data_IF_812155571033
#
_entry.id   IF_812155571033
#
_cell.length_a   1.000
_cell.length_b   1.000
_cell.length_c   1.000
_cell.angle_alpha   90.00
_cell.angle_beta   90.00
_cell.angle_gamma   90.00
#
_symmetry.space_group_name_H-M   'P 1'
#
loop_
_entity.id
_entity.type
_entity.pdbx_description
1 polymer ?
#
# COMPACT_ATOMS: atom_id res chain seq x y z
N UNK A 1 -29.18 -17.75 9.63
CA UNK A 1 -27.59 -17.02 9.09
C UNK A 1 -26.01 -17.93 9.58
N UNK A 2 -25.25 -18.50 8.72
CA UNK A 2 -24.12 -19.68 9.20
C UNK A 2 -23.25 -19.26 9.82
N UNK A 3 -22.56 -19.50 11.06
CA UNK A 3 -21.67 -19.43 12.02
C UNK A 3 -20.29 -18.83 11.14
N UNK A 4 -20.31 -18.71 9.96
CA UNK A 4 -19.18 -18.24 9.27
C UNK A 4 -19.41 -16.74 9.15
N UNK A 5 -20.43 -16.35 9.02
CA UNK A 5 -20.51 -14.54 8.85
C UNK A 5 -21.23 -14.16 9.76
N UNK A 6 -21.57 -14.91 10.77
CA UNK A 6 -21.63 -14.07 12.18
C UNK A 6 -20.13 -14.20 12.92
N UNK A 7 -18.93 -15.14 12.67
CA UNK A 7 -18.18 -14.45 12.64
C UNK A 7 -17.31 -13.24 11.76
N UNK A 8 -17.10 -13.37 10.67
CA UNK A 8 -16.53 -12.04 10.15
C UNK A 8 -17.47 -11.05 10.42
N UNK A 9 -18.32 -10.82 10.93
CA UNK A 9 -19.33 -9.81 11.22
C UNK A 9 -18.94 -9.45 13.09
N UNK A 10 -18.26 -9.78 13.71
CA UNK A 10 -17.99 -9.81 15.20
C UNK A 10 -16.74 -8.93 15.05
N UNK A 11 -16.49 -8.19 16.00
CA UNK A 11 -15.70 -7.51 15.98
C UNK A 11 -13.85 -7.88 16.45
N UNK A 12 -13.73 -9.22 16.63
CA UNK A 12 -12.45 -10.21 16.23
C UNK A 12 -12.55 -10.29 14.54
N UNK A 13 -13.00 -10.82 14.00
CA UNK A 13 -13.03 -11.32 12.75
C UNK A 13 -12.55 -10.02 12.08
N UNK A 14 -13.69 -9.41 12.13
CA UNK A 14 -13.06 -8.23 11.25
C UNK A 14 -12.21 -6.96 11.55
N UNK A 15 -11.27 -7.50 12.37
CA UNK A 15 -9.96 -7.24 13.11
C UNK A 15 -8.82 -8.19 12.07
N UNK A 16 -9.64 -9.93 12.03
CA UNK A 16 -8.95 -11.03 11.16
C UNK A 16 -9.02 -10.21 9.91
N UNK A 17 -9.74 -10.48 9.44
CA UNK A 17 -9.72 -9.77 8.19
C UNK A 17 -9.40 -8.73 7.37
N UNK A 18 -9.48 -7.68 8.08
CA UNK A 18 -8.38 -6.30 8.03
C UNK A 18 -7.36 -6.98 8.07
N UNK A 19 -6.50 -7.85 9.06
CA UNK A 19 -4.97 -8.15 9.03
C UNK A 19 -4.84 -8.99 7.75
N UNK A 20 -5.53 -9.92 6.97
CA UNK A 20 -5.40 -10.63 6.25
C UNK A 20 -5.27 -9.97 4.73
N UNK A 21 -6.32 -9.02 4.57
CA UNK A 21 -6.03 -8.36 3.58
C UNK A 21 -5.02 -7.33 3.75
N UNK A 22 -4.64 -6.82 4.38
CA UNK A 22 -3.58 -5.89 4.90
C UNK A 22 -2.11 -6.96 4.27
N UNK A 23 -1.94 -8.06 4.73
CA UNK A 23 -0.66 -8.46 4.36
C UNK A 23 -0.54 -9.10 3.03
N UNK A 24 -1.74 -9.59 2.16
CA UNK A 24 -1.94 -9.86 1.18
C UNK A 24 -1.52 -8.70 0.10
N UNK A 25 -1.82 -7.17 0.72
CA UNK A 25 -1.61 -6.13 0.09
C UNK A 25 -0.07 -5.80 0.22
N UNK A 26 0.39 -6.40 1.08
CA UNK A 26 1.88 -6.23 1.60
C UNK A 26 2.78 -6.98 0.53
N UNK A 27 2.58 -8.01 0.66
CA UNK A 27 3.08 -9.40 -0.79
C UNK A 27 2.55 -8.92 -1.76
N UNK A 28 1.76 -8.13 -2.37
CA UNK A 28 1.67 -7.03 -3.47
C UNK A 28 2.77 -6.12 -4.36
N UNK A 29 2.77 -5.65 -2.57
CA UNK A 29 3.50 -4.19 -2.97
C UNK A 29 5.00 -4.70 -3.27
N UNK A 30 5.91 -6.14 -2.45
CA UNK A 30 6.91 -6.71 -2.79
C UNK A 30 7.21 -6.95 -4.28
N UNK A 31 5.98 -7.52 -4.91
CA UNK A 31 5.71 -7.89 -5.56
C UNK A 31 6.06 -6.62 -6.91
N UNK A 32 5.18 -5.71 -6.72
CA UNK A 32 5.17 -4.64 -7.27
C UNK A 32 6.40 -3.84 -7.40
N UNK A 33 7.28 -4.07 -6.36
CA UNK A 33 8.24 -2.90 -6.13
C UNK A 33 9.40 -4.13 -7.07
N UNK A 34 9.54 -5.35 -7.12
CA UNK A 34 10.50 -5.76 -7.87
C UNK A 34 9.90 -5.59 -9.31
N UNK A 35 9.28 -5.63 -9.89
CA UNK A 35 8.55 -5.47 -11.47
C UNK A 35 9.10 -3.87 -11.41
N UNK A 36 8.69 -2.71 -10.92
CA UNK A 36 9.38 -1.34 -11.45
C UNK A 36 10.76 -1.18 -10.86
N UNK A 37 11.29 -2.40 -10.22
CA UNK A 37 12.91 -1.99 -10.42
C UNK A 37 13.71 -2.01 -11.75
N UNK A 38 12.73 -2.99 -12.25
CA UNK A 38 13.17 -2.52 -13.79
C UNK A 38 13.37 -1.69 -14.95
N UNK A 39 12.24 -0.79 -14.22
CA UNK A 39 12.17 0.82 -14.87
C UNK A 39 14.13 1.03 -14.83
N UNK A 40 15.04 0.83 -14.07
CA UNK A 40 16.40 1.54 -13.49
C UNK A 40 16.97 0.63 -14.08
N UNK A 41 16.74 -0.57 -14.87
CA UNK A 41 17.79 -0.77 -16.20
C UNK A 41 18.37 -0.32 -17.34
N UNK A 42 19.42 -0.03 -17.53
CA UNK A 42 19.94 0.31 -18.73
C UNK A 42 20.26 -0.15 -19.99
N UNK A 43 18.93 -0.28 -20.45
CA UNK A 43 18.52 -1.02 -21.47
C UNK A 43 17.29 -0.23 -22.24
N UNK A 44 17.13 1.40 -22.49
CA UNK A 44 15.80 1.93 -22.89
C UNK A 44 14.95 1.03 -22.02
N UNK A 45 14.51 0.63 -21.04
CA UNK A 45 13.50 0.32 -20.93
C UNK A 45 12.68 -1.36 -21.33
N UNK A 46 13.48 -1.67 -22.15
CA UNK A 46 13.23 -3.34 -22.68
C UNK A 46 13.07 -4.13 -21.95
N UNK A 47 13.56 -4.45 -21.04
CA UNK A 47 13.46 -5.36 -19.67
C UNK A 47 11.70 -5.13 -19.26
N UNK A 48 11.47 -3.96 -18.89
CA UNK A 48 10.43 -3.69 -18.14
C UNK A 48 9.42 -3.32 -19.35
N UNK A 49 9.33 -3.55 -20.47
CA UNK A 49 8.28 -3.22 -21.65
C UNK A 49 7.63 -4.78 -21.50
N UNK A 50 8.39 -6.03 -22.22
CA UNK A 50 8.50 -7.06 -22.12
C UNK A 50 7.79 -7.76 -20.48
N UNK A 51 7.90 -7.32 -19.29
CA UNK A 51 7.50 -7.73 -17.85
C UNK A 51 6.15 -6.83 -18.08
N UNK A 52 5.89 -6.20 -18.26
CA UNK A 52 4.79 -4.98 -18.60
C UNK A 52 3.35 -5.74 -19.23
N UNK A 53 3.94 -6.27 -20.81
CA UNK A 53 3.04 -6.71 -21.51
C UNK A 53 2.68 -8.06 -21.32
N UNK A 54 3.61 -8.77 -20.29
CA UNK A 54 3.08 -10.26 -20.04
C UNK A 54 2.68 -10.21 -18.38
N UNK A 55 2.43 -9.15 -17.86
CA UNK A 55 1.51 -8.66 -16.84
C UNK A 55 0.50 -8.67 -17.43
N UNK A 56 0.01 -7.30 -18.54
CA UNK A 56 -0.94 -6.78 -19.01
C UNK A 56 -1.78 -8.11 -19.84
N UNK A 57 -1.06 -8.71 -19.99
CA UNK A 57 -1.70 -9.80 -21.52
C UNK A 57 -3.02 -10.95 -20.80
N UNK A 58 -4.19 -10.92 -21.65
CA UNK A 58 -5.39 -11.09 -21.02
C UNK A 58 -5.59 -12.20 -21.29
N UNK A 59 -4.25 -13.38 -22.26
CA UNK A 59 -4.30 -14.56 -21.77
C UNK A 59 -3.71 -15.55 -20.60
N UNK A 60 -3.04 -14.33 -19.71
CA UNK A 60 -2.40 -14.72 -18.25
C UNK A 60 -3.75 -14.79 -17.49
N UNK A 61 -4.48 -15.98 -17.54
CA UNK A 61 -5.72 -16.11 -16.62
C UNK A 61 -4.96 -15.80 -15.02
N UNK A 62 -3.44 -16.92 -14.47
CA UNK A 62 -3.68 -16.57 -13.01
C UNK A 62 -3.28 -15.43 -12.55
N UNK A 63 -2.49 -14.27 -13.39
CA UNK A 63 -2.19 -12.46 -13.40
C UNK A 63 -4.28 -12.06 -13.12
N UNK A 64 -4.74 -12.18 -14.40
CA UNK A 64 -6.17 -11.75 -14.27
C UNK A 64 -6.91 -11.93 -12.88
N UNK A 65 -6.57 -13.13 -12.29
CA UNK A 65 -7.55 -13.34 -10.73
C UNK A 65 -7.04 -13.34 -9.97
N UNK A 66 -5.78 -12.60 -10.29
CA UNK A 66 -4.84 -11.91 -8.63
C UNK A 66 -5.32 -10.29 -9.22
N UNK A 67 -5.59 -10.06 -10.03
CA UNK A 67 -5.22 -8.77 -10.29
C UNK A 67 -7.03 -8.30 -9.53
N UNK A 68 -8.20 -8.72 -10.13
CA UNK A 68 -9.61 -8.78 -9.82
C UNK A 68 -9.17 -8.97 -8.51
N UNK A 69 -8.67 -10.27 -7.88
CA UNK A 69 -8.56 -10.32 -6.34
C UNK A 69 -7.79 -9.20 -5.56
N UNK A 70 -7.06 -8.97 -6.14
CA UNK A 70 -6.43 -7.66 -5.50
C UNK A 70 -7.10 -5.96 -5.36
N UNK A 71 -7.90 -6.23 -6.47
CA UNK A 71 -8.92 -5.24 -6.21
C UNK A 71 -10.21 -4.86 -5.58
N UNK A 72 -10.51 -6.28 -5.25
CA UNK A 72 -11.60 -6.28 -4.21
C UNK A 72 -11.20 -6.32 -2.85
N UNK A 73 -9.53 -6.88 -2.59
CA UNK A 73 -8.83 -6.66 -1.51
C UNK A 73 -8.56 -5.12 -1.04
N UNK A 74 -8.81 -4.56 -1.81
CA UNK A 74 -8.06 -3.14 -1.60
C UNK A 74 -9.04 -2.29 -1.11
N UNK A 75 -10.43 -2.45 -1.69
CA UNK A 75 -11.57 -2.00 -1.62
C UNK A 75 -12.09 -2.20 -0.21
N UNK A 76 -12.27 -3.55 -0.27
CA UNK A 76 -12.84 -4.20 1.46
C UNK A 76 -11.45 -3.50 2.29
N UNK A 77 -10.16 -3.29 1.83
CA UNK A 77 -9.49 -2.81 3.32
C UNK A 77 -10.06 -1.64 3.45
N UNK A 78 -9.78 -0.78 2.34
CA UNK A 78 -10.55 0.70 2.80
C UNK A 78 -11.58 0.61 3.56
N UNK A 79 -12.93 0.08 3.20
CA UNK A 79 -13.92 -0.11 3.47
C UNK A 79 -13.89 0.04 4.98
N UNK A 80 -12.99 -1.39 5.14
CA UNK A 80 -13.18 -2.19 6.86
C UNK A 80 -12.75 -0.76 7.25
N UNK A 81 -11.15 -0.32 6.79
CA UNK A 81 -10.60 0.69 7.98
C UNK A 81 -10.92 1.75 8.22
N UNK A 82 -11.78 2.23 7.35
CA UNK A 82 -13.07 3.29 7.92
C UNK A 82 -14.42 2.69 9.15
N UNK A 83 -14.63 1.64 8.41
CA UNK A 83 -15.45 1.32 9.48
C UNK A 83 -15.05 0.55 10.90
N UNK A 84 -13.78 0.39 10.65
CA UNK A 84 -12.98 0.14 12.32
C UNK A 84 -13.17 1.52 13.10
N UNK A 85 -12.47 2.63 12.35
CA UNK A 85 -12.53 4.02 12.86
C UNK A 85 -13.61 4.65 13.34
N UNK A 86 -14.79 4.23 12.62
CA UNK A 86 -15.88 5.12 12.54
C UNK A 86 -16.48 4.35 13.74
N UNK A 87 -16.31 2.97 14.07
CA UNK A 87 -16.90 2.10 15.14
C UNK A 87 -15.57 2.69 16.48
N UNK A 88 -14.61 2.66 16.50
CA UNK A 88 -14.05 3.14 17.07
C UNK A 88 -14.26 4.54 18.65
N UNK A 89 -14.27 5.33 17.17
CA UNK A 89 -14.63 6.79 17.81
C UNK A 89 -16.22 6.75 18.32
N UNK A 90 -17.18 6.23 17.76
CA UNK A 90 -18.35 6.47 18.46
C UNK A 90 -18.87 5.58 19.69
N UNK A 91 -17.71 4.50 19.62
CA UNK A 91 -18.40 3.37 21.20
C UNK A 91 -17.61 4.48 22.36
N UNK A 92 -17.01 5.14 21.79
CA UNK A 92 -16.45 6.19 23.16
C UNK A 92 -17.81 7.37 23.51
N UNK A 93 -18.53 6.66 24.38
CA UNK A 93 -20.07 7.30 25.13
C UNK A 93 -19.58 8.24 26.35
N UNK A 94 -18.20 8.29 26.96
CA UNK A 94 -17.53 9.48 28.06
C UNK A 94 -16.38 9.72 27.78
N UNK A 95 -16.43 10.52 27.20
CA UNK A 95 -14.61 11.09 27.31
C UNK A 95 -13.92 11.14 28.81
N UNK A 96 -12.93 10.72 29.17
CA UNK A 96 -12.12 10.77 29.97
C UNK A 96 -11.92 12.63 30.64
N UNK A 97 -12.06 12.65 31.86
CA UNK A 97 -11.71 13.92 32.14
C UNK A 97 -10.27 13.79 32.17
N UNK A 98 -9.28 13.32 32.38
CA UNK A 98 -7.72 13.03 31.67
C UNK A 98 -7.58 12.22 30.48
N UNK A 99 -7.31 13.02 29.68
CA UNK A 99 -6.65 12.35 28.62
C UNK A 99 -5.38 12.37 28.43
N UNK A 100 -4.78 11.28 28.61
CA UNK A 100 -2.90 11.35 28.27
C UNK A 100 -3.13 10.57 26.93
N UNK A 101 -3.16 10.97 25.52
CA UNK A 101 -3.39 9.52 24.31
C UNK A 101 -2.13 9.32 24.43
N UNK A 102 -0.76 9.32 24.66
CA UNK A 102 0.80 9.13 24.93
C UNK A 102 0.61 7.77 25.64
N UNK A 103 -0.03 7.03 26.52
CA UNK A 103 0.25 6.44 27.40
C UNK A 103 -0.80 5.75 26.45
N UNK A 104 -1.82 5.46 25.51
CA UNK A 104 -2.48 4.42 25.76
C UNK A 104 -3.00 4.18 24.00
N UNK A 105 -2.61 5.42 22.92
CA UNK A 105 -2.04 4.99 21.56
C UNK A 105 -0.67 5.70 20.97
N UNK A 106 0.43 5.00 20.48
CA UNK A 106 0.93 5.52 19.78
C UNK A 106 0.94 6.24 18.64
N UNK A 107 1.53 7.31 18.45
CA UNK A 107 1.32 8.34 17.14
C UNK A 107 0.79 7.78 15.86
N UNK A 108 1.33 6.28 15.27
CA UNK A 108 0.90 5.95 14.55
C UNK A 108 -0.39 5.53 14.17
N UNK A 109 -0.78 5.00 15.47
CA UNK A 109 -2.31 4.49 16.04
C UNK A 109 -3.69 6.07 15.34
N UNK A 110 -3.01 7.09 16.54
CA UNK A 110 -3.59 8.17 16.01
C UNK A 110 -3.54 8.95 14.54
N UNK A 111 -2.67 9.01 13.76
CA UNK A 111 -2.65 9.62 12.38
C UNK A 111 -3.31 8.19 11.44
N UNK A 112 -3.66 7.00 11.55
CA UNK A 112 -3.71 6.08 10.72
C UNK A 112 -4.83 6.66 9.77
N UNK A 113 -5.96 7.42 9.95
CA UNK A 113 -7.15 7.19 9.32
C UNK A 113 -6.48 8.52 7.68
N UNK A 114 -5.71 9.73 8.82
CA UNK A 114 -4.82 10.62 7.78
C UNK A 114 -4.29 10.18 6.78
N UNK A 115 -3.10 9.15 7.46
CA UNK A 115 -2.53 8.83 6.38
C UNK A 115 -2.77 7.77 5.46
N UNK A 116 -3.96 6.88 5.60
CA UNK A 116 -4.47 6.14 5.01
C UNK A 116 -5.55 6.74 3.94
N UNK A 117 -5.76 8.06 4.37
CA UNK A 117 -6.33 9.13 3.51
C UNK A 117 -5.31 9.52 2.49
N UNK A 118 -4.66 9.58 2.59
CA UNK A 118 -3.72 10.05 1.36
C UNK A 118 -2.72 9.25 0.91
N UNK A 119 -2.33 8.00 1.67
CA UNK A 119 -2.26 6.76 0.52
C UNK A 119 -3.57 6.11 -0.60
N UNK A 120 -4.81 6.65 -0.32
CA UNK A 120 -6.00 6.00 -1.22
C UNK A 120 -6.40 7.14 -1.87
N UNK A 121 -5.35 9.00 -1.78
CA UNK A 121 -5.73 9.92 -3.07
C UNK A 121 -4.50 9.80 -3.59
N UNK A 122 -3.35 9.03 -2.91
CA UNK A 122 -2.22 8.75 -4.16
C UNK A 122 -2.54 7.43 -5.07
N UNK A 123 -3.48 6.40 -4.41
CA UNK A 123 -3.68 5.55 -5.05
C UNK A 123 -4.64 5.77 -6.01
N UNK A 124 -5.67 6.65 -5.88
CA UNK A 124 -6.27 6.97 -7.19
C UNK A 124 -5.26 7.83 -8.51
N UNK A 125 -4.37 8.51 -8.32
CA UNK A 125 -3.77 9.13 -8.94
C UNK A 125 -3.27 8.19 -9.43
N UNK A 126 -1.96 7.38 -8.85
CA UNK A 126 -1.38 5.99 -9.48
C UNK A 126 -2.32 5.39 -10.38
N UNK A 127 -3.48 4.85 -10.01
CA UNK A 127 -4.37 4.59 -10.52
C UNK A 127 -4.66 4.54 -11.84
N UNK A 128 -5.13 6.10 -11.99
CA UNK A 128 -5.43 6.79 -13.47
C UNK A 128 -4.14 7.39 -14.11
N UNK A 129 -3.03 7.50 -13.36
CA UNK A 129 -1.54 7.37 -14.15
C UNK A 129 -0.95 6.22 -14.99
N UNK A 130 -1.04 4.96 -14.43
CA UNK A 130 -0.22 4.30 -14.92
C UNK A 130 -1.55 3.01 -15.01
N UNK A 131 -2.31 2.44 -14.49
CA UNK A 131 -3.06 1.42 -14.24
C UNK A 131 -4.12 1.67 -15.86
N UNK A 132 -5.42 2.33 -15.73
CA UNK A 132 -6.27 2.83 -16.49
C UNK A 132 -5.81 3.24 -17.91
N UNK A 133 -4.67 3.76 -18.15
CA UNK A 133 -4.72 4.34 -19.47
C UNK A 133 -3.64 2.71 -20.39
N UNK A 134 -3.05 1.90 -19.36
CA UNK A 134 -2.35 0.99 -20.22
C UNK A 134 -3.40 -0.51 -20.56
N UNK A 135 -4.32 -0.19 -19.26
CA UNK A 135 -5.41 -1.52 -19.48
C UNK A 135 -6.55 -1.35 -20.00
N UNK A 136 -6.90 -0.30 -19.94
CA UNK A 136 -8.22 -0.02 -20.65
C UNK A 136 -8.09 1.07 -21.93
N UNK A 137 -7.33 1.90 -22.29
CA UNK A 137 -6.86 2.94 -23.04
C UNK A 137 -5.66 2.76 -24.31
N UNK A 138 -5.47 3.47 -24.48
CA UNK A 138 -4.33 4.03 -25.92
C UNK A 138 -3.54 4.88 -25.88
N UNK A 139 -2.61 4.86 -25.04
CA UNK A 139 -2.05 6.05 -24.56
C UNK A 139 -1.16 6.73 -25.35
N UNK A 140 -0.84 6.01 -26.46
CA UNK A 140 0.20 6.68 -27.65
C UNK A 140 1.17 6.08 -27.10
N UNK A 141 1.99 5.66 -26.13
CA UNK A 141 3.25 5.89 -25.83
C UNK A 141 3.76 4.28 -24.97
N UNK A 142 4.52 3.79 -24.73
CA UNK A 142 4.91 2.66 -24.07
C UNK A 142 4.47 3.00 -22.45
N UNK A 143 4.89 1.37 -21.48
CA UNK A 143 4.20 2.20 -20.09
C UNK A 143 6.00 2.88 -19.38
N UNK A 144 7.06 2.14 -20.09
CA UNK A 144 8.44 2.92 -19.28
C UNK A 144 8.41 4.45 -19.66
N UNK A 145 7.49 5.17 -21.30
CA UNK A 145 8.06 5.98 -21.65
C UNK A 145 7.12 7.17 -20.87
N UNK A 146 5.44 6.79 -20.43
CA UNK A 146 4.88 6.69 -19.57
C UNK A 146 5.38 7.95 -18.04
N UNK A 147 6.31 6.23 -17.48
CA UNK A 147 7.02 6.57 -16.06
C UNK A 147 8.06 7.64 -16.26
N UNK A 148 9.07 7.40 -17.37
CA UNK A 148 9.89 8.39 -17.70
C UNK A 148 9.12 10.04 -17.78
N UNK A 149 8.23 10.16 -18.10
CA UNK A 149 7.47 11.40 -18.83
C UNK A 149 7.05 11.90 -16.67
N UNK A 150 6.35 11.04 -16.39
CA UNK A 150 5.62 11.27 -15.43
C UNK A 150 6.70 11.60 -14.03
N UNK A 151 7.58 11.02 -13.94
CA UNK A 151 9.14 11.15 -12.93
C UNK A 151 9.80 12.35 -13.53
N UNK A 152 9.68 12.61 -14.58
CA UNK A 152 10.79 13.94 -15.30
C UNK A 152 10.02 15.29 -14.54
N UNK A 153 8.61 14.82 -14.08
CA UNK A 153 8.29 16.05 -13.72
C UNK A 153 8.44 16.13 -12.38
N UNK A 154 9.28 17.42 -12.11
CA UNK A 154 9.63 17.42 -10.09
C UNK A 154 8.30 17.70 -9.08
N UNK A 155 7.33 18.19 -9.66
CA UNK A 155 5.61 17.84 -9.11
C UNK A 155 5.36 16.96 -8.71
N UNK A 156 5.23 15.88 -9.82
CA UNK A 156 4.86 14.69 -9.86
C UNK A 156 5.57 13.64 -8.90
N UNK A 157 6.79 13.55 -8.88
CA UNK A 157 7.90 13.12 -8.54
C UNK A 157 8.19 13.71 -6.86
N UNK A 158 8.17 14.66 -6.84
CA UNK A 158 7.78 15.35 -4.75
C UNK A 158 6.46 14.66 -4.37
N UNK A 159 5.42 14.67 -5.20
CA UNK A 159 4.06 14.18 -4.44
C UNK A 159 4.33 12.57 -4.13
N UNK A 160 4.93 12.01 -5.36
CA UNK A 160 5.45 10.11 -5.05
C UNK A 160 6.25 10.10 -3.36
N UNK A 161 7.03 10.74 -3.13
CA UNK A 161 8.17 10.80 -2.47
C UNK A 161 7.41 10.69 -1.14
N UNK A 162 6.70 12.28 -0.99
CA UNK A 162 5.69 12.35 0.28
C UNK A 162 4.64 11.29 0.36
N UNK A 163 3.96 10.68 -0.62
CA UNK A 163 2.78 10.05 -0.25
C UNK A 163 3.95 8.49 0.48
N UNK A 164 4.71 8.03 -0.12
CA UNK A 164 5.51 7.31 -0.11
C UNK A 164 5.92 7.01 1.69
N UNK A 165 6.79 8.35 2.21
CA UNK A 165 6.56 8.88 3.39
C UNK A 165 5.26 8.07 4.57
N UNK A 166 4.24 8.66 3.99
CA UNK A 166 2.79 8.52 4.57
C UNK A 166 2.33 6.74 4.21
N UNK A 167 2.70 6.36 3.30
CA UNK A 167 3.06 4.75 3.09
C UNK A 167 3.70 4.17 3.86
N UNK A 168 5.26 4.36 4.17
CA UNK A 168 5.84 3.97 5.26
C UNK A 168 5.41 3.94 6.60
N UNK A 169 4.75 5.23 7.32
CA UNK A 169 3.98 5.34 8.55
C UNK A 169 2.93 3.89 8.52
N UNK A 170 1.90 3.63 7.20
CA UNK A 170 0.74 3.12 7.14
C UNK A 170 1.17 1.69 7.64
N UNK A 171 2.41 1.39 6.65
CA UNK A 171 2.39 -0.14 6.61
C UNK A 171 3.54 -0.52 8.15
N UNK A 172 4.26 0.45 9.05
CA UNK A 172 4.84 -0.05 9.73
C UNK A 172 3.32 0.02 10.91
N UNK A 173 2.36 0.91 10.66
CA UNK A 173 1.25 0.44 11.93
C UNK A 173 0.52 -0.83 11.00
N UNK A 174 0.11 -1.23 10.25
CA UNK A 174 -0.82 -2.21 9.40
C UNK A 174 0.13 -3.27 9.66
N UNK A 175 1.73 -3.82 9.72
CA UNK A 175 2.10 -4.89 9.96
C UNK A 175 2.37 -5.03 11.01
N UNK A 176 2.38 -4.47 12.17
CA UNK A 176 2.51 -4.77 13.85
C UNK A 176 0.75 -4.82 14.20
N UNK A 177 -0.14 -4.58 13.53
CA UNK A 177 -1.57 -4.35 13.96
C UNK A 177 -2.20 -5.72 13.34
N UNK A 178 -1.75 -6.43 12.63
CA UNK A 178 -2.16 -7.35 11.63
C UNK A 178 -1.41 -8.88 12.14
N UNK A 179 -0.23 -8.88 12.74
CA UNK A 179 0.22 -9.41 13.89
C UNK A 179 -0.09 -9.80 15.43
N UNK A 180 -0.50 -8.47 15.56
CA UNK A 180 -1.73 -8.25 16.82
C UNK A 180 -3.18 -9.00 16.90
N UNK A 181 -3.21 -8.62 15.77
CA UNK A 181 -4.93 -9.09 15.23
C UNK A 181 -5.01 -11.06 14.94
N UNK A 182 -3.96 -11.80 14.48
CA UNK A 182 -3.50 -12.48 14.31
C UNK A 182 -3.25 -13.27 15.37
N UNK A 183 -3.32 -13.05 16.65
CA UNK A 183 -2.88 -13.51 17.83
C UNK A 183 -1.40 -14.35 18.25
N UNK A 184 -0.57 -13.55 17.00
CA UNK A 184 0.69 -14.11 17.48
C UNK A 184 1.54 -12.51 17.83
N UNK A 185 1.20 -12.71 19.08
CA UNK A 185 1.83 -11.92 20.00
C UNK A 185 2.44 -12.61 21.67
N UNK A 186 3.72 -12.48 21.25
CA UNK A 186 4.51 -13.59 22.55
C UNK A 186 5.97 -12.47 22.75
N UNK A 187 6.22 -12.53 24.49
CA UNK A 187 7.08 -12.07 24.95
C UNK A 187 8.91 -11.77 24.13
N UNK A 188 9.07 -12.84 23.64
CA UNK A 188 10.25 -13.52 23.31
C UNK A 188 10.31 -12.50 21.54
N UNK A 189 9.17 -13.08 20.91
CA UNK A 189 9.18 -11.89 19.94
C UNK A 189 8.48 -11.22 19.32
N UNK A 190 7.67 -10.65 19.84
CA UNK A 190 6.56 -9.37 19.94
C UNK A 190 7.81 -7.98 19.22
N UNK A 191 9.22 -7.86 20.08
CA UNK A 191 10.02 -6.89 19.78
C UNK A 191 10.99 -7.16 18.68
N UNK A 192 11.09 -8.62 17.99
CA UNK A 192 11.65 -8.42 17.05
C UNK A 192 10.62 -7.81 15.64
N UNK A 193 9.03 -8.48 15.85
CA UNK A 193 8.13 -8.32 14.91
C UNK A 193 8.21 -7.04 14.60
N UNK A 194 7.95 -6.16 15.49
CA UNK A 194 8.01 -4.33 15.78
C UNK A 194 9.28 -4.01 15.00
N UNK A 195 10.38 -4.20 15.29
CA UNK A 195 11.64 -3.80 14.79
C UNK A 195 11.89 -4.43 13.16
N UNK A 196 11.48 -5.93 12.78
CA UNK A 196 11.37 -5.85 11.60
C UNK A 196 10.52 -5.34 10.84
N UNK A 197 9.08 -4.95 11.13
CA UNK A 197 8.22 -4.20 10.21
C UNK A 197 8.88 -3.21 10.01
N UNK A 198 9.12 -2.42 10.99
CA UNK A 198 9.48 -0.99 10.97
C UNK A 198 10.81 -0.77 9.91
N UNK A 199 12.10 -1.76 9.93
CA UNK A 199 13.14 -1.54 8.71
C UNK A 199 12.57 -2.05 7.46
N UNK A 200 11.52 -3.01 7.67
CA UNK A 200 10.71 -3.86 6.64
C UNK A 200 9.92 -2.73 5.71
N UNK A 201 9.03 -1.71 6.45
CA UNK A 201 8.26 -0.75 5.95
C UNK A 201 9.39 0.48 5.24
N UNK A 202 10.26 0.88 5.84
CA UNK A 202 11.24 1.84 5.55
C UNK A 202 11.70 1.31 3.95
N UNK A 203 12.44 0.00 4.02
CA UNK A 203 12.97 -0.29 2.89
C UNK A 203 12.34 -0.46 1.47
N UNK A 204 10.85 -1.25 1.71
CA UNK A 204 9.81 -0.97 0.92
C UNK A 204 9.63 0.25 -0.04
N UNK A 205 9.56 1.22 0.58
CA UNK A 205 9.22 2.52 0.58
C UNK A 205 10.60 3.27 -0.01
N UNK A 206 11.21 3.03 0.67
CA UNK A 206 12.80 3.54 -0.17
C UNK A 206 13.10 2.79 -1.51
N UNK A 207 12.72 1.63 -1.56
CA UNK A 207 12.77 0.96 -2.69
C UNK A 207 12.23 1.61 -3.76
N UNK A 208 10.69 2.25 -4.00
CA UNK A 208 9.72 2.64 -4.70
C UNK A 208 10.57 3.69 -4.72
N UNK A 209 10.72 4.41 -3.85
CA UNK A 209 11.49 6.27 -3.93
C UNK A 209 12.64 6.44 -4.53
N UNK A 210 13.25 5.03 -5.43
CA UNK A 210 14.69 5.39 -6.09
C UNK A 210 14.18 5.98 -7.07
N UNK A 211 12.94 5.16 -7.92
CA UNK A 211 12.34 4.77 -8.91
C UNK A 211 12.44 6.86 -9.40
N UNK A 212 11.00 7.77 -8.98
CA UNK A 212 10.90 8.96 -9.15
C UNK A 212 12.31 9.90 -9.09
N UNK A 213 12.91 9.72 -7.92
CA UNK A 213 14.20 10.48 -7.42
C UNK A 213 15.27 10.17 -8.56
N UNK A 214 15.24 8.65 -9.45
CA UNK A 214 16.74 8.28 -10.34
C UNK A 214 16.19 9.27 -11.93
N UNK A 215 14.18 9.16 -12.22
CA UNK A 215 14.22 9.51 -13.40
C UNK A 215 14.17 11.30 -12.89
N UNK A 216 13.94 11.56 -11.81
CA UNK A 216 14.16 13.18 -11.71
C UNK A 216 15.42 13.68 -12.14
N UNK A 217 16.50 13.18 -11.68
CA UNK A 217 18.03 13.53 -11.67
C UNK A 217 18.32 13.07 -13.09
N UNK A 218 18.00 12.30 -13.61
CA UNK A 218 18.80 11.94 -14.86
C UNK A 218 18.08 12.26 -16.15
N UNK A 219 16.19 12.86 -15.99
CA UNK A 219 15.64 13.37 -17.55
C UNK A 219 16.08 15.04 -17.61
N UNK A 220 16.67 15.72 -16.52
CA UNK A 220 17.22 17.25 -16.44
C UNK A 220 18.24 17.43 -17.04
N UNK A 221 18.88 16.09 -17.88
CA UNK A 221 20.32 15.89 -18.36
C UNK A 221 20.02 15.57 -20.02
N UNK A 222 19.30 15.99 -20.29
CA UNK A 222 19.09 15.67 -21.85
C UNK A 222 18.31 17.03 -22.33
#
# INVERSE_FOLDING_TARGET
MNGFFRFIDSSVGKKIVMALTGLFIISFLIEHLVGNLLLLLNDRGRVFEEYSAFMASNLNIPIRITEIGLFFFILYHIVDGVRLWWANRTSRVVRYKVNNPSENSTFFSRFMIWGGSIVFIFLVIHLRTFFFPYRFGNPGNTMYEGAVEAFSNPYYSIFYIIALIFLAFHLVHGFQSAFQSLGIRHSRYTSFIKKFGIIFSILLCMGFAVIPLYFLFTAGGH
#
